data_IF_184418746870
#
_entry.id   IF_184418746870
#
_cell.length_a   1.000
_cell.length_b   1.000
_cell.length_c   1.000
_cell.angle_alpha   90.00
_cell.angle_beta   90.00
_cell.angle_gamma   90.00
#
_symmetry.space_group_name_H-M   'P 1'
#
loop_
_entity.id
_entity.type
_entity.pdbx_description
1 polymer ?
#
# COMPACT_ATOMS: atom_id res chain seq x y z
N UNK A 1 77.41 19.08 25.09
CA UNK A 1 77.01 19.21 23.75
C UNK A 1 75.57 18.81 24.15
N UNK A 2 75.20 19.88 24.93
CA UNK A 2 74.19 20.83 24.19
C UNK A 2 72.58 20.13 23.94
N UNK A 3 71.84 20.73 24.77
CA UNK A 3 69.98 20.35 24.76
C UNK A 3 70.07 21.21 23.14
N UNK A 4 68.77 20.84 22.67
CA UNK A 4 68.18 21.65 21.64
C UNK A 4 66.63 21.24 21.50
N UNK A 5 66.10 21.79 22.77
CA UNK A 5 64.90 22.22 22.27
C UNK A 5 64.50 22.78 21.57
N UNK A 6 63.53 22.08 20.60
CA UNK A 6 62.71 23.54 19.69
C UNK A 6 61.16 23.05 19.54
N UNK A 7 60.81 23.55 20.27
CA UNK A 7 58.90 24.31 19.96
C UNK A 7 58.01 23.90 18.90
N UNK A 8 57.30 23.80 19.57
CA UNK A 8 55.46 23.82 19.81
C UNK A 8 54.65 24.48 18.46
N UNK A 9 54.53 24.16 17.58
CA UNK A 9 53.71 24.42 16.87
C UNK A 9 52.15 24.08 16.93
N UNK A 10 51.12 24.46 17.45
CA UNK A 10 49.89 24.43 18.10
C UNK A 10 49.18 25.52 16.66
N UNK A 11 48.46 24.66 15.67
CA UNK A 11 47.88 25.17 14.49
C UNK A 11 46.18 25.25 14.79
N UNK A 12 45.83 26.11 15.75
CA UNK A 12 44.57 26.64 15.85
C UNK A 12 43.92 27.53 14.94
N UNK A 13 42.95 26.89 13.83
CA UNK A 13 42.23 27.20 13.38
C UNK A 13 40.47 27.37 13.10
N UNK A 14 40.23 27.69 14.16
CA UNK A 14 39.03 29.30 13.72
C UNK A 14 37.20 28.59 13.33
N UNK A 15 36.47 28.41 14.17
CA UNK A 15 35.15 28.64 13.99
C UNK A 15 34.53 29.55 13.20
N UNK A 16 33.42 29.12 12.53
CA UNK A 16 32.20 30.07 11.98
C UNK A 16 31.43 29.44 11.89
N UNK A 17 30.79 30.27 13.00
CA UNK A 17 29.09 30.72 13.51
C UNK A 17 28.54 31.31 12.45
N UNK A 18 27.14 30.39 12.14
CA UNK A 18 26.33 31.49 11.04
C UNK A 18 25.14 31.15 12.07
N UNK A 19 24.60 32.49 12.65
CA UNK A 19 23.58 32.69 13.60
C UNK A 19 22.14 33.30 12.57
N UNK A 20 21.38 32.38 12.80
CA UNK A 20 20.38 32.60 12.91
C UNK A 20 19.59 33.68 12.97
N UNK A 21 18.45 33.66 12.17
CA UNK A 21 17.17 34.67 12.07
C UNK A 21 15.83 33.73 11.73
N UNK A 22 14.86 34.19 13.03
CA UNK A 22 13.91 33.66 13.76
C UNK A 22 13.03 34.98 12.91
N UNK A 23 11.86 34.71 12.33
CA UNK A 23 10.43 35.69 12.20
C UNK A 23 9.50 34.05 11.95
N UNK A 24 9.00 34.26 13.26
CA UNK A 24 7.66 33.73 13.47
C UNK A 24 6.33 34.30 12.72
N UNK A 25 5.46 34.16 12.40
CA UNK A 25 3.73 34.69 13.07
C UNK A 25 3.02 33.43 12.30
N UNK A 26 1.83 32.71 13.21
CA UNK A 26 0.56 32.37 13.56
C UNK A 26 0.18 32.07 11.91
N UNK A 27 -0.68 30.61 12.32
CA UNK A 27 -2.12 30.37 11.96
C UNK A 27 -2.35 29.04 11.52
N UNK A 28 -2.40 28.29 12.53
CA UNK A 28 -3.95 27.41 11.96
C UNK A 28 -4.84 27.78 12.93
N UNK A 29 -6.29 27.85 12.50
CA UNK A 29 -7.10 26.74 12.17
C UNK A 29 -7.66 26.83 10.86
N UNK A 30 -8.59 25.74 10.23
CA UNK A 30 -9.59 25.70 9.44
C UNK A 30 -9.76 23.64 8.86
N UNK A 31 -10.52 23.27 9.81
CA UNK A 31 -11.16 22.21 9.49
C UNK A 31 -12.19 22.10 8.54
N UNK A 32 -11.71 22.34 7.06
CA UNK A 32 -12.81 22.43 6.21
C UNK A 32 -13.76 20.80 5.67
N UNK A 33 -14.36 20.46 6.97
CA UNK A 33 -15.28 19.09 6.08
C UNK A 33 -16.40 20.25 5.21
N UNK A 34 -16.10 19.91 3.60
CA UNK A 34 -16.80 20.13 2.72
C UNK A 34 -17.99 18.49 2.61
N UNK A 35 -19.13 19.13 3.01
CA UNK A 35 -20.09 18.13 2.89
C UNK A 35 -20.27 17.64 1.73
N UNK A 36 -21.09 16.27 1.15
CA UNK A 36 -22.06 15.97 0.27
C UNK A 36 -23.43 16.51 1.30
N UNK A 37 -23.71 17.47 0.28
CA UNK A 37 -25.15 16.62 0.47
C UNK A 37 -26.33 16.86 -1.33
N UNK A 38 -26.77 15.77 -1.38
CA UNK A 38 -28.10 15.86 -2.51
C UNK A 38 -28.91 14.19 -2.78
N UNK A 39 -29.81 14.69 -1.72
CA UNK A 39 -30.72 13.45 -1.85
C UNK A 39 -32.00 14.89 -1.27
N UNK A 40 -33.12 15.05 -2.24
CA UNK A 40 -34.05 16.10 -2.17
C UNK A 40 -34.88 15.11 -1.65
N UNK A 41 -35.64 15.47 -0.72
CA UNK A 41 -37.78 14.65 -0.41
C UNK A 41 -37.62 16.36 -0.53
N UNK A 42 -39.00 15.88 -1.58
CA UNK A 42 -40.38 16.77 -1.59
C UNK A 42 -41.52 16.93 -0.15
N UNK A 43 -40.98 17.03 0.82
CA UNK A 43 -42.62 17.89 1.60
C UNK A 43 -44.24 17.75 1.44
N UNK A 44 -44.23 17.24 2.95
CA UNK A 44 -45.93 17.50 2.70
C UNK A 44 -46.68 19.05 2.53
N UNK A 45 -48.08 18.78 2.09
CA UNK A 45 -48.64 19.74 2.48
C UNK A 45 -50.55 19.71 1.60
N UNK A 46 -51.40 19.62 2.55
CA UNK A 46 -52.68 19.44 2.51
C UNK A 46 -53.32 20.20 1.28
N UNK A 47 -53.66 20.04 0.03
CA UNK A 47 -54.53 21.14 -0.52
C UNK A 47 -55.86 20.28 -0.92
N UNK A 48 -57.08 20.73 -0.85
CA UNK A 48 -58.76 20.75 -1.02
C UNK A 48 -59.49 20.56 -2.48
N UNK A 49 -60.45 19.20 -2.39
CA UNK A 49 -61.83 19.49 -2.86
C UNK A 49 -61.20 18.97 -4.44
N UNK A 50 -61.93 17.73 -5.05
CA UNK A 50 -61.92 17.23 -6.69
C UNK A 50 -63.28 17.95 -7.49
N UNK A 51 -63.19 18.50 -8.51
CA UNK A 51 -64.08 18.51 -9.66
C UNK A 51 -64.10 18.06 -10.63
N UNK A 52 -65.02 17.05 -10.96
CA UNK A 52 -65.73 17.19 -12.49
C UNK A 52 -64.82 16.49 -13.79
N UNK A 53 -64.95 15.57 -13.93
CA UNK A 53 -66.07 15.30 -15.00
C UNK A 53 -65.96 13.85 -15.40
N UNK A 54 -67.15 13.77 -16.03
CA UNK A 54 -67.88 12.29 -16.80
C UNK A 54 -66.97 11.50 -17.94
N UNK A 55 -67.46 10.08 -17.99
CA UNK A 55 -68.79 9.36 -17.53
C UNK A 55 -69.03 7.58 -18.01
N UNK A 56 -69.91 7.24 -18.71
CA UNK A 56 -70.95 5.85 -17.54
C UNK A 56 -70.79 4.87 -18.48
N UNK A 57 -71.10 3.88 -17.99
CA UNK A 57 -72.02 2.91 -18.03
C UNK A 57 -71.96 1.38 -16.66
N UNK A 58 -72.72 0.43 -16.51
CA UNK A 58 -74.20 0.51 -15.98
C UNK A 58 -74.65 -0.69 -15.36
N UNK A 59 -75.59 -0.52 -15.01
CA UNK A 59 -76.14 -2.13 -14.42
C UNK A 59 -76.49 -1.87 -12.50
N UNK A 60 -77.61 -1.47 -12.33
CA UNK A 60 -78.80 -1.71 -12.13
C UNK A 60 -78.50 -3.10 -10.55
N UNK A 61 -78.96 -3.07 -9.04
CA UNK A 61 -80.23 -3.39 -8.78
C UNK A 61 -80.33 -2.77 -7.36
N UNK A 62 -81.36 -2.88 -7.04
CA UNK A 62 -82.39 -2.68 -5.32
C UNK A 62 -82.26 -3.46 -5.01
N UNK A 63 -81.92 -3.93 -3.48
CA UNK A 63 -82.51 -4.88 -2.74
C UNK A 63 -82.01 -4.71 -1.09
N UNK A 64 -82.40 -3.86 -0.42
CA UNK A 64 -82.15 -4.01 0.81
C UNK A 64 -82.96 -5.61 1.51
N UNK A 65 -82.60 -6.39 2.53
CA UNK A 65 -83.30 -6.12 3.84
C UNK A 65 -82.50 -6.03 5.42
N UNK A 66 -83.67 -5.34 6.17
CA UNK A 66 -83.04 -5.50 7.73
C UNK A 66 -83.09 -6.75 8.17
N UNK A 67 -82.25 -7.67 9.04
CA UNK A 67 -82.37 -8.85 10.14
C UNK A 67 -83.32 -7.92 11.30
N UNK A 68 -84.31 -8.91 11.39
CA UNK A 68 -85.28 -8.64 12.51
C UNK A 68 -84.61 -9.29 14.11
N UNK A 69 -85.04 -8.59 15.06
CA UNK A 69 -84.46 -9.11 16.26
C UNK A 69 -85.41 -10.40 16.54
N UNK A 70 -84.28 -10.91 16.77
CA UNK A 70 -85.19 -13.01 17.43
C UNK A 70 -83.74 -13.34 18.54
N UNK A 71 -84.08 -12.88 19.68
CA UNK A 71 -82.77 -13.63 20.60
C UNK A 71 -84.24 -13.72 21.90
N UNK A 72 -84.27 -14.78 22.30
CA UNK A 72 -85.00 -14.99 23.49
C UNK A 72 -84.60 -14.51 24.54
N UNK A 73 -85.73 -14.07 25.63
CA UNK A 73 -85.30 -13.51 27.07
C UNK A 73 -84.25 -14.60 28.05
N UNK A 74 -83.35 -13.60 28.11
CA UNK A 74 -82.52 -14.30 29.05
C UNK A 74 -82.67 -14.58 30.12
N UNK A 75 -83.02 -15.62 30.61
CA UNK A 75 -83.10 -15.83 32.07
C UNK A 75 -81.99 -15.87 33.13
N UNK A 76 -82.40 -14.94 33.59
CA UNK A 76 -80.80 -15.14 34.70
C UNK A 76 -80.74 -15.99 35.47
N UNK A 77 -79.08 -16.85 35.36
CA UNK A 77 -79.13 -17.72 36.31
C UNK A 77 -79.29 -17.82 37.39
N UNK A 78 -79.68 -18.41 38.37
CA UNK A 78 -79.83 -18.24 40.02
C UNK A 78 -78.22 -18.62 40.41
N UNK A 79 -77.75 -17.94 40.96
CA UNK A 79 -76.18 -17.65 41.20
C UNK A 79 -76.17 -18.60 42.32
N UNK A 80 -75.93 -20.26 42.84
CA UNK A 80 -75.75 -20.69 43.91
C UNK A 80 -75.01 -19.99 44.57
N UNK A 81 -75.35 -20.45 45.29
CA UNK A 81 -75.19 -19.27 47.58
C UNK A 81 -73.90 -20.00 47.46
N UNK A 82 -72.38 -19.16 48.36
CA UNK A 82 -71.90 -19.93 48.78
C UNK A 82 -70.90 -21.04 48.98
N UNK A 83 -70.13 -20.68 48.25
CA UNK A 83 -68.37 -21.51 47.98
C UNK A 83 -67.82 -20.04 48.18
N UNK A 84 -67.10 -20.58 49.52
CA UNK A 84 -66.14 -19.59 50.36
C UNK A 84 -65.73 -18.97 49.01
N UNK A 85 -65.37 -17.98 48.20
CA UNK A 85 -64.15 -17.71 47.45
C UNK A 85 -63.07 -17.34 48.12
N UNK A 86 -62.04 -18.62 48.36
CA UNK A 86 -60.53 -18.14 49.05
C UNK A 86 -59.85 -17.07 48.25
N UNK A 87 -59.78 -16.28 48.61
CA UNK A 87 -59.27 -14.84 48.42
C UNK A 87 -58.31 -15.10 47.98
N UNK A 88 -57.07 -15.99 48.85
CA UNK A 88 -55.64 -16.38 48.54
C UNK A 88 -55.88 -17.55 47.55
N UNK A 89 -56.86 -18.24 46.71
CA UNK A 89 -56.78 -18.67 46.07
C UNK A 89 -56.51 -17.90 44.36
N UNK A 90 -57.82 -17.28 44.71
CA UNK A 90 -57.76 -15.95 43.69
C UNK A 90 -56.55 -15.09 43.09
N UNK A 91 -55.85 -15.10 44.51
CA UNK A 91 -54.67 -14.37 44.14
C UNK A 91 -53.45 -14.65 44.00
N UNK A 92 -53.63 -16.08 44.08
CA UNK A 92 -52.39 -17.27 43.42
C UNK A 92 -52.59 -17.61 42.17
N UNK A 93 -53.39 -17.88 42.07
CA UNK A 93 -53.97 -17.92 40.44
C UNK A 93 -53.93 -16.98 39.49
N UNK A 94 -54.45 -15.67 40.29
CA UNK A 94 -53.81 -14.44 39.38
C UNK A 94 -52.15 -14.23 39.17
N UNK A 95 -51.13 -14.76 40.14
CA UNK A 95 -50.35 -14.62 40.04
C UNK A 95 -49.27 -16.12 39.37
N UNK A 96 -50.05 -16.45 39.47
CA UNK A 96 -49.75 -18.01 38.29
C UNK A 96 -49.72 -17.42 36.98
N UNK A 97 -50.74 -16.96 36.70
CA UNK A 97 -51.48 -17.00 35.36
C UNK A 97 -50.45 -16.03 34.64
N UNK A 98 -50.14 -14.44 35.61
CA UNK A 98 -49.26 -13.30 35.30
C UNK A 98 -48.13 -14.34 35.30
N UNK A 99 -47.63 -15.23 35.85
CA UNK A 99 -46.23 -15.34 35.99
C UNK A 99 -46.27 -16.30 34.54
N UNK A 100 -47.20 -17.33 34.15
CA UNK A 100 -47.18 -18.26 32.54
C UNK A 100 -47.32 -17.28 31.24
N UNK A 101 -48.10 -16.16 31.42
CA UNK A 101 -47.86 -15.09 30.64
C UNK A 101 -46.87 -14.10 30.52
N UNK A 102 -46.19 -13.96 31.17
CA UNK A 102 -45.01 -13.20 31.16
C UNK A 102 -43.76 -13.90 30.90
N UNK A 103 -43.95 -15.46 30.83
CA UNK A 103 -42.83 -16.29 30.49
C UNK A 103 -43.47 -16.56 28.84
N UNK A 104 -44.22 -16.97 28.57
CA UNK A 104 -44.92 -16.83 27.27
C UNK A 104 -44.72 -15.76 26.51
N UNK A 105 -44.54 -14.48 27.04
CA UNK A 105 -44.60 -12.76 26.47
C UNK A 105 -42.73 -13.34 25.71
N UNK A 106 -42.00 -13.42 26.86
CA UNK A 106 -40.48 -13.35 27.11
C UNK A 106 -39.81 -14.75 26.18
N UNK A 107 -40.90 -15.80 25.95
CA UNK A 107 -40.23 -16.96 25.21
C UNK A 107 -40.98 -16.19 23.74
N UNK A 108 -41.93 -15.84 23.47
CA UNK A 108 -42.36 -15.32 22.39
C UNK A 108 -41.53 -14.16 21.79
N UNK A 109 -40.90 -13.18 22.03
CA UNK A 109 -40.10 -12.45 22.11
C UNK A 109 -38.96 -12.68 21.32
N UNK A 110 -37.94 -13.68 22.33
CA UNK A 110 -37.24 -14.70 22.03
C UNK A 110 -36.82 -14.74 20.40
N UNK A 111 -38.03 -16.05 20.68
CA UNK A 111 -38.48 -16.62 19.39
C UNK A 111 -38.52 -15.96 17.93
N UNK A 112 -39.50 -14.92 18.26
CA UNK A 112 -39.63 -13.78 17.27
C UNK A 112 -38.36 -13.27 16.54
N UNK A 113 -37.61 -12.22 17.83
CA UNK A 113 -36.14 -11.76 17.63
C UNK A 113 -35.24 -12.61 16.47
N UNK A 114 -35.32 -14.00 17.16
CA UNK A 114 -34.14 -14.53 16.62
C UNK A 114 -34.37 -15.26 15.62
N UNK A 115 -35.99 -15.49 14.65
CA UNK A 115 -36.40 -15.59 13.21
C UNK A 115 -36.03 -14.50 12.46
N UNK A 116 -36.32 -12.91 13.46
CA UNK A 116 -35.85 -12.31 12.66
C UNK A 116 -34.89 -11.57 12.30
N UNK A 117 -33.54 -11.73 13.09
CA UNK A 117 -32.05 -12.01 13.20
C UNK A 117 -31.77 -12.87 12.38
N UNK A 118 -32.34 -14.16 12.07
CA UNK A 118 -31.70 -15.01 11.05
C UNK A 118 -32.46 -14.70 9.80
N UNK A 119 -33.39 -14.07 9.32
CA UNK A 119 -33.92 -13.80 8.12
C UNK A 119 -32.98 -12.42 7.52
N UNK A 120 -32.87 -11.88 8.82
CA UNK A 120 -31.78 -10.25 8.48
C UNK A 120 -30.48 -10.67 7.93
N UNK A 121 -29.78 -11.78 8.81
CA UNK A 121 -28.65 -12.29 8.56
C UNK A 121 -28.62 -12.87 6.89
N UNK A 122 -29.29 -13.70 6.56
CA UNK A 122 -29.89 -14.13 5.41
C UNK A 122 -29.68 -13.46 4.68
N UNK A 123 -30.47 -12.32 4.64
CA UNK A 123 -30.65 -11.14 3.74
C UNK A 123 -29.67 -10.42 3.74
N UNK A 124 -28.70 -10.70 4.50
CA UNK A 124 -27.32 -9.69 4.42
C UNK A 124 -26.21 -10.79 3.56
N UNK A 125 -26.15 -11.41 3.65
CA UNK A 125 -25.52 -12.33 3.09
C UNK A 125 -25.78 -13.16 1.94
N UNK A 126 -26.88 -12.68 1.41
CA UNK A 126 -27.52 -12.58 -0.33
C UNK A 126 -26.77 -11.32 -0.26
N UNK A 127 -26.82 -10.09 -0.21
CA UNK A 127 -26.41 -9.06 -0.47
C UNK A 127 -25.18 -8.80 -0.48
N UNK A 128 -24.23 -9.35 -0.02
CA UNK A 128 -22.74 -9.57 -0.18
C UNK A 128 -22.52 -10.32 -0.74
N UNK A 129 -22.96 -11.75 -1.08
CA UNK A 129 -22.78 -12.59 -2.12
C UNK A 129 -22.75 -11.73 -3.37
N UNK A 130 -24.03 -11.14 -3.71
CA UNK A 130 -24.05 -10.28 -4.89
C UNK A 130 -23.39 -9.14 -4.87
N UNK A 131 -22.55 -8.26 -3.83
CA UNK A 131 -21.93 -7.53 -4.23
C UNK A 131 -20.41 -7.79 -4.20
N UNK A 132 -19.95 -9.31 -3.95
CA UNK A 132 -18.86 -10.16 -4.29
C UNK A 132 -18.40 -10.50 -5.79
N UNK A 133 -19.91 -11.12 -6.27
CA UNK A 133 -19.81 -11.55 -7.37
C UNK A 133 -19.75 -10.15 -8.25
N UNK A 134 -20.36 -9.28 -8.20
CA UNK A 134 -20.10 -8.12 -8.96
C UNK A 134 -18.30 -7.44 -9.04
N UNK A 135 -17.83 -7.52 -7.32
CA UNK A 135 -16.63 -7.05 -7.41
C UNK A 135 -16.00 -7.96 -7.96
N UNK A 136 -15.89 -9.34 -8.45
CA UNK A 136 -15.36 -10.36 -9.04
C UNK A 136 -15.50 -10.14 -10.18
N UNK A 137 -16.41 -10.18 -10.77
CA UNK A 137 -17.00 -9.59 -12.36
C UNK A 137 -16.28 -8.21 -12.93
N UNK A 138 -16.02 -7.56 -12.05
CA UNK A 138 -15.57 -6.07 -12.45
C UNK A 138 -13.79 -6.55 -12.35
N UNK A 139 -13.12 -7.24 -11.30
CA UNK A 139 -11.95 -7.36 -11.36
C UNK A 139 -11.60 -8.52 -12.68
N UNK A 140 -12.29 -9.58 -13.02
CA UNK A 140 -12.03 -10.40 -14.17
C UNK A 140 -12.39 -9.20 -15.68
N UNK A 141 -13.41 -8.70 -15.56
CA UNK A 141 -12.81 -7.39 -16.50
C UNK A 141 -11.81 -6.80 -16.77
N UNK A 142 -11.44 -6.03 -15.31
CA UNK A 142 -10.01 -5.12 -15.55
C UNK A 142 -8.87 -6.28 -15.97
N UNK A 143 -8.88 -6.92 -15.44
CA UNK A 143 -7.73 -7.89 -15.38
C UNK A 143 -7.73 -8.19 -17.47
N UNK A 144 -8.56 -9.00 -17.71
CA UNK A 144 -8.76 -9.02 -18.72
C UNK A 144 -8.33 -7.82 -20.27
N UNK A 145 -8.42 -6.68 -19.37
CA UNK A 145 -8.19 -5.63 -20.38
C UNK A 145 -7.09 -5.02 -20.08
N UNK A 146 -6.20 -5.14 -18.56
CA UNK A 146 -5.07 -5.57 -18.81
C UNK A 146 -3.92 -6.62 -19.47
N UNK A 147 -4.62 -7.23 -19.39
CA UNK A 147 -4.24 -8.41 -20.34
C UNK A 147 -3.76 -8.05 -21.98
N UNK A 148 -4.96 -7.74 -22.25
CA UNK A 148 -5.31 -7.21 -23.80
C UNK A 148 -3.67 -6.22 -23.70
N UNK A 149 -4.09 -4.98 -22.84
CA UNK A 149 -3.05 -4.38 -23.08
C UNK A 149 -1.30 -4.65 -23.08
N UNK A 150 -1.47 -5.56 -22.07
CA UNK A 150 0.07 -5.79 -21.73
C UNK A 150 -0.03 -6.92 -22.63
N UNK A 151 -0.38 -7.52 -23.65
CA UNK A 151 -0.17 -8.46 -24.74
C UNK A 151 0.40 -7.36 -26.19
N UNK A 152 -0.20 -6.19 -26.01
CA UNK A 152 -0.39 -4.96 -27.26
C UNK A 152 1.13 -4.45 -26.85
N UNK A 153 1.26 -4.11 -25.58
CA UNK A 153 2.59 -3.86 -25.50
C UNK A 153 3.62 -4.70 -25.79
N UNK A 154 3.79 -5.94 -25.43
CA UNK A 154 4.81 -6.92 -25.82
C UNK A 154 4.80 -7.19 -27.26
N UNK A 155 3.70 -7.25 -27.81
CA UNK A 155 3.71 -7.24 -29.27
C UNK A 155 4.82 -5.93 -30.02
N UNK A 156 3.78 -4.82 -29.27
CA UNK A 156 4.96 -3.55 -29.76
C UNK A 156 6.24 -3.34 -29.60
N UNK A 157 6.52 -3.71 -28.16
CA UNK A 157 8.03 -4.25 -28.35
C UNK A 157 8.86 -5.54 -28.65
N UNK A 158 8.48 -6.24 -28.78
CA UNK A 158 8.94 -7.23 -29.55
C UNK A 158 9.15 -6.87 -31.04
N UNK A 159 7.94 -5.88 -31.29
CA UNK A 159 8.40 -5.28 -32.77
C UNK A 159 9.37 -4.20 -32.64
N UNK A 160 9.57 -3.51 -31.69
CA UNK A 160 10.30 -2.64 -31.78
C UNK A 160 11.84 -2.98 -31.33
N UNK A 161 12.31 -4.15 -30.20
CA UNK A 161 13.11 -5.00 -30.71
C UNK A 161 13.71 -5.66 -31.78
N UNK A 162 12.56 -6.10 -33.01
CA UNK A 162 12.84 -6.37 -34.32
C UNK A 162 13.61 -4.99 -35.10
N UNK A 163 13.10 -4.27 -35.15
CA UNK A 163 12.91 -2.73 -35.97
C UNK A 163 15.15 -2.54 -35.29
N UNK A 164 14.72 -2.27 -34.22
CA UNK A 164 16.58 -1.85 -32.92
C UNK A 164 17.20 -3.01 -33.48
N UNK A 165 16.85 -4.02 -33.79
CA UNK A 165 18.13 -5.12 -34.03
C UNK A 165 18.45 -5.20 -35.60
N UNK A 166 17.44 -5.02 -36.53
CA UNK A 166 17.57 -4.20 -37.90
C UNK A 166 18.50 -3.20 -38.17
N UNK A 167 18.28 -1.90 -37.05
CA UNK A 167 18.38 -0.58 -37.18
C UNK A 167 20.29 -0.69 -36.63
N UNK A 168 20.59 -1.57 -35.47
CA UNK A 168 21.63 -1.61 -35.47
C UNK A 168 22.64 -2.63 -36.43
N UNK A 169 21.77 -3.57 -36.85
CA UNK A 169 22.94 -4.38 -37.97
C UNK A 169 23.07 -3.13 -39.05
N UNK A 170 22.12 -2.44 -39.68
CA UNK A 170 22.31 -1.61 -41.06
C UNK A 170 23.37 -0.38 -40.76
N UNK A 171 23.03 0.03 -38.99
CA UNK A 171 24.02 0.84 -38.76
C UNK A 171 25.72 0.28 -38.61
N UNK A 172 25.66 -1.06 -37.92
CA UNK A 172 27.30 -1.83 -38.09
C UNK A 172 27.32 -1.69 -39.52
N UNK A 173 26.54 -2.43 -40.41
CA UNK A 173 26.76 -2.60 -41.69
C UNK A 173 26.94 -1.23 -42.39
N UNK A 174 27.00 0.45 -41.91
CA UNK A 174 27.40 1.52 -43.04
C UNK A 174 28.41 2.15 -42.25
N UNK A 175 28.79 1.54 -40.35
CA UNK A 175 30.22 1.50 -39.69
C UNK A 175 31.23 0.62 -40.20
N UNK A 176 31.22 -0.75 -40.80
CA UNK A 176 32.03 -1.16 -41.26
C UNK A 176 32.10 -0.90 -42.89
N UNK A 177 31.33 -0.45 -43.46
CA UNK A 177 31.22 0.37 -45.08
C UNK A 177 32.13 1.56 -44.45
N UNK A 178 31.86 2.69 -43.66
CA UNK A 178 32.73 3.83 -43.41
C UNK A 178 34.15 3.58 -42.33
N UNK A 179 34.13 2.84 -41.90
CA UNK A 179 35.59 2.23 -41.15
C UNK A 179 36.77 1.63 -42.16
N UNK A 180 35.62 1.33 -43.11
CA UNK A 180 37.39 0.73 -44.16
C UNK A 180 37.73 2.23 -45.05
N UNK A 181 37.52 3.07 -44.76
CA UNK A 181 37.90 4.17 -45.20
C UNK A 181 38.42 5.12 -43.88
N UNK A 182 38.04 4.91 -42.73
CA UNK A 182 38.27 6.10 -41.45
C UNK A 182 38.88 5.54 -40.81
N UNK A 183 39.73 4.64 -40.74
CA UNK A 183 40.58 3.95 -39.58
C UNK A 183 41.37 4.73 -39.07
N UNK A 184 41.30 6.53 -38.65
CA UNK A 184 42.13 7.06 -37.98
C UNK A 184 41.16 8.08 -36.92
N UNK A 185 39.71 7.77 -37.52
CA UNK A 185 39.23 8.84 -36.56
C UNK A 185 38.11 8.13 -35.55
N UNK A 186 38.01 6.69 -35.42
CA UNK A 186 36.85 5.57 -34.95
C UNK A 186 36.96 6.09 -33.30
N UNK A 187 37.67 6.24 -32.18
CA UNK A 187 37.62 6.05 -31.41
C UNK A 187 37.22 6.90 -30.14
N UNK A 188 36.52 8.08 -30.90
CA UNK A 188 35.31 9.25 -30.35
C UNK A 188 34.44 9.00 -30.15
N UNK A 189 33.49 8.48 -31.58
CA UNK A 189 32.37 8.11 -31.26
C UNK A 189 31.77 7.00 -31.00
N UNK A 190 32.51 5.85 -30.61
CA UNK A 190 32.51 4.66 -30.10
C UNK A 190 31.60 5.07 -28.58
N UNK A 191 32.26 6.31 -27.80
CA UNK A 191 32.09 6.44 -26.22
C UNK A 191 30.55 7.09 -26.41
N UNK A 192 30.00 7.53 -27.40
CA UNK A 192 28.80 8.06 -27.36
C UNK A 192 27.23 7.02 -27.35
N UNK A 193 27.54 6.66 -28.60
CA UNK A 193 26.68 5.36 -28.79
C UNK A 193 26.49 4.18 -27.70
N UNK A 194 27.67 3.70 -26.88
CA UNK A 194 27.31 3.15 -25.98
C UNK A 194 26.62 2.81 -24.84
N UNK A 195 25.32 3.91 -24.61
CA UNK A 195 24.76 4.80 -23.63
C UNK A 195 23.07 4.45 -24.35
N UNK A 196 23.01 3.68 -25.09
CA UNK A 196 21.31 3.34 -25.92
C UNK A 196 21.05 2.23 -25.88
N UNK A 197 21.44 0.91 -24.82
CA UNK A 197 21.13 0.04 -24.70
C UNK A 197 20.71 -0.40 -23.12
N UNK A 198 19.81 -0.99 -22.56
CA UNK A 198 19.68 -1.27 -21.24
C UNK A 198 20.27 -0.36 -20.08
N UNK A 199 20.14 0.41 -19.65
CA UNK A 199 21.08 0.81 -18.92
C UNK A 199 21.66 0.25 -17.66
N UNK A 200 22.92 -0.28 -17.79
CA UNK A 200 23.51 -1.30 -17.12
C UNK A 200 23.70 -0.22 -15.65
N UNK A 201 22.87 -1.04 -14.67
CA UNK A 201 23.39 -0.39 -13.17
C UNK A 201 24.62 0.40 -13.30
N UNK A 202 24.47 1.65 -13.55
CA UNK A 202 26.30 2.36 -12.83
C UNK A 202 26.37 2.01 -11.73
N UNK A 203 28.09 1.36 -11.87
CA UNK A 203 28.80 1.60 -10.60
C UNK A 203 27.92 2.33 -9.18
N UNK A 204 27.36 4.06 -9.32
CA UNK A 204 27.39 4.65 -8.29
C UNK A 204 25.88 4.43 -8.33
N UNK A 205 25.18 3.65 -9.24
CA UNK A 205 23.32 2.93 -8.21
C UNK A 205 23.47 1.93 -7.82
N UNK A 206 24.25 1.07 -8.31
CA UNK A 206 24.81 -0.59 -7.34
C UNK A 206 25.33 -0.16 -6.36
N UNK A 207 26.62 0.47 -5.75
CA UNK A 207 26.61 1.20 -4.55
C UNK A 207 26.04 1.62 -3.70
N UNK A 208 24.86 2.54 -4.28
CA UNK A 208 23.89 3.12 -3.34
C UNK A 208 23.18 1.76 -2.62
N UNK A 209 22.44 0.84 -4.07
CA UNK A 209 21.59 -0.21 -3.32
C UNK A 209 22.37 -1.20 -3.06
N UNK A 210 23.67 -1.49 -2.58
CA UNK A 210 24.20 -2.26 -1.75
C UNK A 210 24.51 -1.63 -0.52
N UNK A 211 24.87 -0.24 -0.31
CA UNK A 211 24.73 0.55 0.89
C UNK A 211 23.27 0.32 1.92
N UNK A 212 22.07 0.89 0.74
CA UNK A 212 20.87 1.02 1.15
C UNK A 212 20.22 -0.44 2.27
N UNK A 213 20.36 -2.04 1.12
CA UNK A 213 20.56 -2.78 1.30
C UNK A 213 21.18 -3.25 3.08
N UNK A 214 22.40 -2.76 2.80
CA UNK A 214 23.09 -2.71 4.51
C UNK A 214 22.72 -1.92 5.65
N UNK A 215 21.91 -0.93 5.63
CA UNK A 215 21.12 0.02 6.15
C UNK A 215 20.52 -1.14 6.71
N UNK A 216 20.03 -0.86 8.01
CA UNK A 216 18.79 -1.86 9.10
C UNK A 216 18.18 -0.12 9.15
N UNK A 217 16.61 -0.26 8.89
CA UNK A 217 15.81 1.09 9.56
C UNK A 217 16.17 0.62 11.13
N UNK A 218 16.66 1.51 11.94
CA UNK A 218 16.41 1.71 13.45
C UNK A 218 15.07 2.01 13.94
N UNK A 219 13.86 1.78 14.99
CA UNK A 219 13.03 1.95 15.53
C UNK A 219 13.20 1.69 16.92
N UNK A 220 13.47 2.56 17.68
CA UNK A 220 13.72 3.27 18.91
C UNK A 220 12.52 4.22 19.66
N UNK A 221 11.53 4.28 19.09
CA UNK A 221 10.05 5.36 19.20
C UNK A 221 9.65 4.36 20.34
N UNK A 222 9.58 3.01 20.53
CA UNK A 222 8.82 2.23 21.50
C UNK A 222 9.71 1.45 22.47
N UNK A 223 11.24 1.66 22.95
CA UNK A 223 12.09 0.91 23.43
C UNK A 223 11.83 1.39 24.65
N UNK A 224 12.43 0.61 26.27
CA UNK A 224 12.64 0.68 27.65
C UNK A 224 14.07 0.94 27.46
N UNK A 225 14.64 1.92 28.59
CA UNK A 225 15.92 2.59 28.95
C UNK A 225 16.88 0.91 28.78
N UNK A 226 17.05 -0.21 29.35
CA UNK A 226 17.82 -1.11 29.40
C UNK A 226 17.79 -1.71 27.81
N UNK A 227 16.77 -1.87 27.24
CA UNK A 227 16.78 -2.28 25.51
C UNK A 227 17.48 -0.84 24.57
N UNK A 228 17.23 -0.25 24.98
CA UNK A 228 18.49 0.95 24.67
C UNK A 228 19.42 1.42 24.72
N UNK A 229 19.70 0.82 25.64
CA UNK A 229 21.63 0.65 26.16
C UNK A 229 21.67 -0.93 25.63
N UNK A 230 21.35 -2.05 25.54
CA UNK A 230 21.55 -2.97 24.50
C UNK A 230 21.97 -2.55 23.30
N UNK A 231 20.73 -2.07 22.51
CA UNK A 231 20.80 -1.16 21.69
C UNK A 231 22.08 -0.87 20.69
N UNK A 232 22.09 0.29 22.06
CA UNK A 232 23.78 1.19 21.85
C UNK A 232 24.82 0.19 21.93
N UNK A 233 25.00 -0.82 22.82
CA UNK A 233 25.75 -1.64 22.63
C UNK A 233 26.33 -2.30 21.37
N UNK A 234 24.93 -2.81 20.14
CA UNK A 234 25.09 -4.04 19.23
C UNK A 234 25.56 -2.99 18.23
N UNK A 235 24.96 -1.52 18.25
CA UNK A 235 25.45 -0.76 16.95
C UNK A 235 27.05 -0.18 17.14
N UNK A 236 27.59 -0.16 18.73
CA UNK A 236 28.50 -0.26 18.89
C UNK A 236 29.44 -1.53 18.34
N UNK A 237 29.09 -2.80 18.41
CA UNK A 237 30.19 -3.37 17.94
C UNK A 237 30.04 -3.65 16.76
N UNK A 238 28.80 -3.41 16.15
CA UNK A 238 28.73 -3.54 14.42
C UNK A 238 29.65 -2.21 13.57
N UNK A 239 29.84 -0.91 14.30
CA UNK A 239 30.65 -0.23 13.65
C UNK A 239 32.12 -0.49 14.45
N UNK A 240 32.26 -1.23 15.33
CA UNK A 240 33.91 -1.72 15.66
C UNK A 240 34.34 -2.31 14.42
N UNK A 241 33.44 -3.31 13.60
CA UNK A 241 33.70 -4.54 13.31
C UNK A 241 33.42 -3.74 11.17
N UNK A 242 33.11 -3.01 11.47
CA UNK A 242 33.37 -2.49 10.31
C UNK A 242 34.24 -1.46 10.23
N UNK A 243 35.00 -0.60 11.00
CA UNK A 243 36.15 -0.03 11.35
C UNK A 243 37.20 -1.03 10.99
N UNK A 244 37.16 -2.13 11.75
CA UNK A 244 38.37 -3.23 11.34
C UNK A 244 38.20 -3.71 10.15
N UNK A 245 37.21 -3.96 9.55
CA UNK A 245 37.12 -4.52 7.81
C UNK A 245 37.89 -3.70 7.49
N UNK A 246 37.50 -2.13 7.11
CA UNK A 246 38.18 -1.00 6.60
C UNK A 246 39.49 -0.75 7.18
N UNK A 247 39.99 -1.05 8.14
CA UNK A 247 41.74 -1.40 8.19
C UNK A 247 42.25 -2.51 7.70
N UNK A 248 41.67 -3.55 7.40
CA UNK A 248 42.33 -4.76 6.68
C UNK A 248 42.16 -3.99 5.20
N UNK A 249 40.99 -3.63 4.82
CA UNK A 249 40.96 -3.75 2.89
C UNK A 249 42.23 -2.31 3.29
N UNK A 250 42.47 -1.55 3.81
CA UNK A 250 43.29 -0.70 3.92
C UNK A 250 44.91 -0.77 3.57
N UNK A 251 45.19 -1.85 4.84
CA UNK A 251 46.40 -2.43 4.61
C UNK A 251 46.35 -3.70 3.12
N UNK A 252 45.74 -4.36 3.02
CA UNK A 252 45.72 -4.74 1.89
C UNK A 252 45.76 -3.98 0.29
N UNK A 253 45.41 -2.91 0.78
CA UNK A 253 45.09 -2.02 -0.25
C UNK A 253 46.82 -1.47 -0.51
N UNK A 254 47.21 -1.16 0.56
CA UNK A 254 48.60 -0.31 0.65
C UNK A 254 49.89 -1.67 -0.26
N UNK A 255 49.55 -2.73 0.38
CA UNK A 255 50.44 -3.87 -0.23
C UNK A 255 50.13 -3.82 -1.95
N UNK A 256 48.94 -4.15 -1.84
CA UNK A 256 48.90 -4.45 -3.35
C UNK A 256 49.91 -3.18 -4.40
N UNK A 257 49.29 -2.02 -3.59
CA UNK A 257 49.93 -0.70 -4.35
C UNK A 257 51.00 -1.00 -4.42
N UNK A 258 52.15 -1.79 -3.63
CA UNK A 258 53.39 -2.29 -3.63
C UNK A 258 53.97 -2.94 -4.44
N UNK A 259 53.03 -4.33 -4.51
CA UNK A 259 53.05 -5.45 -5.43
C UNK A 259 52.88 -4.99 -6.82
N UNK A 260 51.87 -3.87 -7.26
CA UNK A 260 52.02 -3.56 -8.83
C UNK A 260 52.75 -2.53 -8.61
N UNK A 261 53.65 -1.99 -8.11
CA UNK A 261 54.61 -0.92 -8.58
C UNK A 261 56.09 -1.99 -9.03
N UNK A 262 55.91 -3.12 -7.90
CA UNK A 262 57.30 -4.28 -8.20
C UNK A 262 56.78 -4.88 -9.65
N UNK A 263 55.72 -5.21 -9.71
CA UNK A 263 55.61 -5.71 -10.87
C UNK A 263 56.05 -5.11 -12.29
N UNK A 264 55.28 -3.87 -12.20
CA UNK A 264 56.09 -2.66 -13.20
C UNK A 264 57.23 -2.72 -13.94
N UNK A 265 57.98 -2.44 -12.48
CA UNK A 265 59.44 -2.25 -12.54
C UNK A 265 59.97 -3.53 -12.81
N UNK A 266 59.47 -4.84 -12.58
CA UNK A 266 60.25 -6.05 -13.60
C UNK A 266 59.61 -5.99 -14.68
N UNK A 267 58.63 -6.15 -15.23
CA UNK A 267 57.67 -6.10 -16.63
C UNK A 267 58.93 -5.07 -17.44
N UNK A 268 59.39 -3.72 -16.98
CA UNK A 268 59.85 -2.67 -17.63
C UNK A 268 61.56 -2.93 -17.84
N UNK A 269 61.75 -3.85 -16.72
CA UNK A 269 63.51 -4.46 -16.56
C UNK A 269 63.39 -5.89 -17.92
N UNK A 270 62.52 -6.82 -17.87
CA UNK A 270 62.46 -7.57 -19.09
C UNK A 270 62.33 -7.00 -20.04
N UNK A 271 61.62 -5.73 -20.21
CA UNK A 271 61.42 -5.62 -22.10
C UNK A 271 62.18 -4.88 -22.36
N UNK A 272 63.46 -4.08 -21.62
CA UNK A 272 64.47 -3.23 -21.34
C UNK A 272 65.86 -4.61 -22.12
N UNK A 273 65.44 -5.47 -21.24
CA UNK A 273 66.60 -6.56 -21.63
C UNK A 273 66.35 -7.41 -23.00
N UNK A 274 65.12 -7.31 -23.63
CA UNK A 274 65.01 -8.01 -24.70
C UNK A 274 64.89 -6.59 -25.68
N UNK A 275 64.92 -5.84 -25.44
CA UNK A 275 65.41 -4.35 -26.41
C UNK A 275 66.64 -4.38 -27.17
N UNK A 276 68.02 -5.14 -25.76
CA UNK A 276 69.21 -4.61 -26.38
C UNK A 276 70.35 -5.58 -26.89
N UNK A 277 69.47 -6.75 -27.58
CA UNK A 277 69.97 -7.98 -28.47
C UNK A 277 69.79 -7.95 -30.19
N UNK A 278 69.76 -6.83 -30.29
CA UNK A 278 69.92 -6.44 -31.93
C UNK A 278 70.55 -5.28 -32.31
N UNK A 279 71.71 -5.13 -32.66
CA UNK A 279 72.46 -3.78 -32.85
C UNK A 279 73.67 -3.20 -32.68
N UNK A 280 74.71 -4.33 -32.35
CA UNK A 280 75.96 -4.06 -32.48
C UNK A 280 77.02 -5.51 -33.11
N UNK A 281 76.69 -5.45 -34.43
CA UNK A 281 77.15 -6.26 -35.12
C UNK A 281 77.25 -6.36 -37.20
N UNK A 282 77.67 -5.21 -37.37
CA UNK A 282 78.14 -4.86 -39.09
C UNK A 282 78.63 -4.19 -39.00
N UNK A 283 80.39 -4.58 -38.74
CA UNK A 283 81.65 -3.48 -39.45
C UNK A 283 82.29 -4.49 -40.35
N UNK A 284 81.76 -4.41 -41.62
CA UNK A 284 82.91 -4.90 -42.82
C UNK A 284 82.87 -3.64 -43.73
#
# INVERSE_FOLDING_TARGET
MADEEVEVEVEVLEEEEVVETQQEEEAAPEVEEEAAPDVEEPSSATGQEPAEDESPAADEDDSKPKPKAFAPPITVPKIPEGEKVDFDDIHRKRQEKDLSELQSLIEAHFVQRKKDEEELIALVNRIEKRRAERAEQQRIRTEKEKERQTRLAEEKERKEQEEARKKLDDDVKKKKALTNMTQQYSSVQQRQDGKRGAKKQTEREKKRKILADRRKPLNIEHFTEDKLKEKANELWQWLMTLEAEKFDLSEMLRRQKYDINLLLARVQASQSAKGRGKGKGRLR
#
